data_IF_669451012462
#
_entry.id   IF_669451012462
#
_cell.length_a   1.000
_cell.length_b   1.000
_cell.length_c   1.000
_cell.angle_alpha   90.00
_cell.angle_beta   90.00
_cell.angle_gamma   90.00
#
_symmetry.space_group_name_H-M   'P 1'
#
loop_
_entity.id
_entity.type
_entity.pdbx_description
1 polymer ?
#
# COMPACT_ATOMS: atom_id res chain seq x y z
N UNK A 1 -14.27 -11.18 -9.29
CA UNK A 1 -13.01 -11.20 -10.02
C UNK A 1 -12.07 -11.92 -9.25
N UNK A 2 -10.73 -13.17 -9.98
CA UNK A 2 -9.91 -13.29 -8.72
C UNK A 2 -9.21 -12.25 -8.79
N UNK A 3 -8.33 -12.64 -8.22
CA UNK A 3 -6.69 -11.86 -7.56
C UNK A 3 -6.29 -12.31 -9.65
N UNK A 4 -5.48 -12.88 -9.82
CA UNK A 4 -5.02 -13.34 -10.84
C UNK A 4 -5.96 -12.66 -12.15
N UNK A 5 -7.06 -12.68 -12.15
CA UNK A 5 -7.62 -11.95 -13.47
C UNK A 5 -7.31 -10.48 -12.97
N UNK A 6 -7.25 -9.81 -11.86
CA UNK A 6 -6.99 -8.48 -11.20
C UNK A 6 -5.25 -8.15 -11.84
N UNK A 7 -4.60 -9.15 -11.73
CA UNK A 7 -2.97 -8.87 -11.64
C UNK A 7 -2.67 -8.77 -13.05
N UNK A 8 -3.65 -9.87 -14.03
CA UNK A 8 -3.31 -9.61 -15.60
C UNK A 8 -4.00 -8.27 -16.29
N UNK A 9 -5.09 -7.96 -15.85
CA UNK A 9 -5.50 -6.95 -15.97
C UNK A 9 -4.47 -5.52 -15.73
N UNK A 10 -4.25 -5.81 -14.59
CA UNK A 10 -3.39 -4.42 -14.12
C UNK A 10 -1.73 -4.42 -15.37
N UNK A 11 -1.24 -5.67 -15.30
CA UNK A 11 -0.11 -5.86 -15.80
C UNK A 11 -0.36 -5.87 -17.47
N UNK A 12 -1.68 -6.35 -18.21
CA UNK A 12 -1.95 -5.56 -19.47
C UNK A 12 -2.07 -4.35 -20.19
N UNK A 13 -2.14 -3.39 -19.22
CA UNK A 13 -2.44 -2.13 -19.14
C UNK A 13 -0.70 -1.54 -19.59
N UNK A 14 -1.12 -0.51 -21.21
CA UNK A 14 -0.31 0.17 -21.96
C UNK A 14 0.94 0.58 -21.11
N UNK A 15 0.82 1.35 -20.29
CA UNK A 15 2.04 1.60 -19.36
C UNK A 15 2.72 0.43 -19.02
N UNK A 16 2.42 -0.29 -19.11
CA UNK A 16 4.25 -1.34 -19.04
C UNK A 16 4.34 -2.31 -19.89
N UNK A 17 3.98 -1.88 -21.24
CA UNK A 17 3.76 -2.73 -22.53
C UNK A 17 5.63 -2.77 -22.61
N UNK A 18 6.47 -1.69 -22.44
CA UNK A 18 8.19 -1.99 -22.28
C UNK A 18 8.92 -2.62 -21.83
N UNK A 19 8.19 -3.14 -20.66
CA UNK A 19 8.43 -4.28 -19.42
C UNK A 19 8.49 -5.33 -19.92
N UNK A 20 7.31 -5.79 -20.29
CA UNK A 20 6.49 -6.80 -21.21
C UNK A 20 7.42 -7.43 -22.10
N UNK A 21 7.46 -6.34 -23.05
CA UNK A 21 8.52 -6.47 -24.54
C UNK A 21 9.84 -6.71 -23.92
N UNK A 22 10.25 -6.05 -23.05
CA UNK A 22 12.25 -5.98 -22.82
C UNK A 22 11.99 -6.86 -22.02
N UNK A 23 11.67 -6.95 -20.64
CA UNK A 23 11.85 -7.60 -19.49
C UNK A 23 10.86 -8.25 -19.02
N UNK A 24 10.16 -9.83 -19.87
CA UNK A 24 8.69 -10.39 -19.71
C UNK A 24 9.14 -11.25 -18.01
N UNK A 25 10.36 -11.64 -17.62
CA UNK A 25 10.78 -12.72 -16.57
C UNK A 25 10.32 -11.48 -15.56
N UNK A 26 10.66 -10.35 -15.03
CA UNK A 26 10.56 -9.46 -14.37
C UNK A 26 8.80 -9.29 -13.65
N UNK A 27 7.99 -9.77 -14.47
CA UNK A 27 6.32 -9.89 -13.68
C UNK A 27 6.45 -11.16 -13.13
N UNK A 28 7.35 -12.35 -13.22
CA UNK A 28 7.50 -13.46 -12.23
C UNK A 28 7.79 -12.84 -11.12
N UNK A 29 8.34 -11.97 -10.48
CA UNK A 29 8.66 -11.45 -9.34
C UNK A 29 7.26 -11.09 -8.54
N UNK A 30 6.19 -10.95 -9.15
CA UNK A 30 4.89 -10.11 -8.54
C UNK A 30 4.05 -10.94 -8.30
N UNK A 31 3.95 -11.21 -6.78
CA UNK A 31 3.41 -11.79 -5.91
C UNK A 31 1.85 -11.41 -5.31
N UNK A 32 1.28 -11.57 -5.80
CA UNK A 32 -0.37 -10.67 -5.15
C UNK A 32 -0.98 -11.23 -4.21
N UNK A 33 -1.22 -10.02 -3.23
CA UNK A 33 -2.14 -10.99 -1.57
C UNK A 33 -3.12 -10.20 -1.46
N UNK A 34 -3.77 -10.72 -1.36
CA UNK A 34 -5.22 -10.17 -0.85
C UNK A 34 -5.81 -9.76 0.25
N UNK A 35 -5.80 -8.09 0.11
CA UNK A 35 -6.21 -8.05 1.09
C UNK A 35 -6.98 -6.26 1.16
N UNK A 36 -7.00 -5.30 2.24
CA UNK A 36 -7.84 -4.04 2.48
C UNK A 36 -7.71 -3.48 3.52
N UNK A 37 -6.90 -2.71 3.55
CA UNK A 37 -6.32 -1.74 4.82
C UNK A 37 -7.57 -1.18 5.59
N UNK A 38 -9.03 -1.32 5.53
CA UNK A 38 -9.92 -0.69 5.83
C UNK A 38 -10.26 -1.82 7.13
N UNK A 39 -9.62 -3.61 6.64
CA UNK A 39 -10.74 -4.15 7.78
C UNK A 39 -9.65 -4.50 8.48
N UNK A 40 -9.52 -5.09 9.52
CA UNK A 40 -8.70 -5.84 10.79
C UNK A 40 -7.65 -6.64 9.82
N UNK A 41 -6.67 -6.76 10.34
CA UNK A 41 -5.28 -7.06 10.01
C UNK A 41 -5.36 -7.47 8.48
N UNK A 42 -5.71 -6.36 7.99
CA UNK A 42 -5.49 -5.50 6.30
C UNK A 42 -6.40 -6.70 5.67
N UNK A 43 -7.72 -7.38 6.29
CA UNK A 43 -8.20 -8.43 5.36
C UNK A 43 -7.64 -9.23 5.07
N UNK A 44 -6.06 -9.62 5.21
CA UNK A 44 -5.08 -10.90 5.30
C UNK A 44 -6.15 -12.45 5.35
N UNK A 45 -5.38 -13.39 4.73
CA UNK A 45 -5.38 -14.93 5.46
C UNK A 45 -4.33 -15.15 6.38
N UNK A 46 -4.63 -16.22 7.84
CA UNK A 46 -3.36 -16.22 8.46
C UNK A 46 -2.02 -16.57 7.59
N UNK A 47 -2.31 -17.34 6.25
CA UNK A 47 -0.96 -17.75 5.48
C UNK A 47 -0.20 -16.39 5.29
N UNK A 48 -0.88 -15.67 4.68
CA UNK A 48 -0.19 -14.77 3.56
C UNK A 48 0.06 -13.54 5.12
N UNK A 49 -0.52 -13.71 5.44
CA UNK A 49 0.24 -12.82 7.38
C UNK A 49 1.50 -13.19 7.70
N UNK A 50 1.53 -14.57 7.54
CA UNK A 50 2.69 -15.17 8.02
C UNK A 50 3.96 -14.92 6.82
N UNK A 51 3.37 -15.43 5.40
CA UNK A 51 3.99 -15.10 4.45
C UNK A 51 5.20 -13.76 4.45
N UNK A 52 3.84 -12.72 4.47
CA UNK A 52 4.44 -11.49 4.97
C UNK A 52 5.65 -11.04 5.61
N UNK A 53 5.59 -11.42 7.26
CA UNK A 53 6.01 -11.38 8.39
C UNK A 53 7.53 -12.53 8.16
N UNK A 54 6.94 -13.22 7.44
CA UNK A 54 8.64 -14.00 7.11
C UNK A 54 9.36 -13.47 6.12
N UNK A 55 8.82 -12.80 5.77
CA UNK A 55 9.81 -12.60 4.05
C UNK A 55 9.92 -10.67 3.15
N UNK A 56 9.08 -10.11 4.31
CA UNK A 56 8.88 -8.52 3.98
C UNK A 56 10.00 -7.92 4.65
N UNK A 57 11.49 -7.25 3.63
CA UNK A 57 12.10 -6.44 4.24
C UNK A 57 11.72 -4.23 4.09
N UNK A 58 11.11 -4.39 2.73
CA UNK A 58 11.16 -2.90 2.72
C UNK A 58 9.78 -2.99 2.64
N UNK A 59 8.81 -1.78 3.45
CA UNK A 59 7.73 -1.65 2.91
C UNK A 59 7.02 -0.46 2.35
N UNK A 60 6.44 -0.22 1.30
CA UNK A 60 5.97 0.98 0.53
C UNK A 60 4.50 0.67 0.91
N UNK A 61 4.34 2.04 1.88
CA UNK A 61 2.56 1.95 2.09
C UNK A 61 1.89 3.51 0.77
N UNK A 62 1.54 2.83 0.21
CA UNK A 62 1.06 3.96 -0.95
C UNK A 62 -0.52 4.06 -0.78
N UNK A 63 -1.55 3.04 -0.01
CA UNK A 63 -2.89 2.45 -0.24
C UNK A 63 -3.41 4.05 0.53
N UNK A 64 -4.50 4.30 0.48
CA UNK A 64 -5.16 5.54 0.67
C UNK A 64 -6.59 5.79 0.06
N UNK A 65 -7.68 6.18 0.28
CA UNK A 65 -8.61 6.93 -0.65
C UNK A 65 -8.32 8.53 -0.95
N UNK A 66 -8.20 8.79 -1.87
CA UNK A 66 -7.79 9.94 -2.20
C UNK A 66 -9.17 11.05 -2.66
N UNK A 67 -10.29 10.73 -2.22
CA UNK A 67 -11.71 11.46 -2.75
C UNK A 67 -11.89 12.14 -1.87
N UNK A 68 -12.07 13.57 -2.24
CA UNK A 68 -12.49 14.78 -1.70
C UNK A 68 -13.51 14.85 -1.22
N UNK A 69 -14.67 14.32 -1.77
CA UNK A 69 -15.99 14.27 -1.16
C UNK A 69 -16.57 12.89 -0.62
N UNK A 70 -15.04 11.89 -0.21
CA UNK A 70 -15.46 11.08 1.09
C UNK A 70 -16.38 11.75 2.45
N UNK A 71 -16.80 10.48 2.84
CA UNK A 71 -17.47 10.63 4.25
C UNK A 71 -15.93 11.02 5.33
N UNK A 72 -15.81 11.52 6.03
CA UNK A 72 -14.44 11.88 6.96
C UNK A 72 -14.89 10.44 7.39
N UNK A 73 -15.55 10.34 8.13
CA UNK A 73 -15.38 8.06 9.20
C UNK A 73 -14.97 7.59 7.99
N UNK A 74 -15.18 7.24 6.72
CA UNK A 74 -14.68 6.23 5.65
C UNK A 74 -13.04 6.89 5.72
N UNK A 75 -12.69 7.92 5.20
CA UNK A 75 -11.67 7.91 4.80
C UNK A 75 -10.30 8.07 6.47
N UNK A 76 -10.94 8.33 7.18
CA UNK A 76 -10.21 8.42 8.66
C UNK A 76 -9.88 6.65 8.98
N UNK A 77 -11.15 5.95 8.03
CA UNK A 77 -10.98 4.71 8.41
C UNK A 77 -9.94 3.88 7.92
N UNK A 78 -9.71 4.32 6.26
CA UNK A 78 -8.90 3.86 5.30
C UNK A 78 -7.34 4.63 5.68
N UNK A 79 -7.44 5.91 5.51
CA UNK A 79 -5.97 6.94 5.60
C UNK A 79 -5.27 6.74 7.01
N UNK A 80 -6.29 6.86 8.15
CA UNK A 80 -5.53 6.91 9.22
C UNK A 80 -5.02 5.45 10.24
N UNK A 81 -6.99 4.79 10.18
CA UNK A 81 -6.86 3.76 11.10
C UNK A 81 -6.19 2.41 10.30
N UNK A 82 -6.14 2.17 8.91
CA UNK A 82 -5.42 1.48 8.15
C UNK A 82 -4.18 1.78 7.79
N UNK A 83 -3.94 2.90 8.06
CA UNK A 83 -1.61 3.43 8.05
C UNK A 83 -1.46 2.54 10.00
N UNK A 84 -2.72 2.99 10.74
CA UNK A 84 -2.12 1.96 11.44
C UNK A 84 -1.63 0.74 11.51
N UNK A 85 -2.68 0.32 11.21
CA UNK A 85 -3.08 -1.59 11.45
C UNK A 85 -1.41 -2.05 10.39
N UNK A 86 -0.88 -1.23 9.31
CA UNK A 86 0.14 -1.47 8.50
C UNK A 86 1.15 -1.43 9.24
N UNK A 87 1.25 -0.78 10.23
CA UNK A 87 2.60 -0.24 10.93
C UNK A 87 2.38 -1.36 12.30
N UNK A 88 1.49 -1.77 12.48
CA UNK A 88 1.26 -2.86 13.45
C UNK A 88 1.86 -3.97 12.86
N UNK A 89 1.97 -4.50 11.71
CA UNK A 89 2.03 -5.46 10.81
C UNK A 89 3.44 -5.53 10.46
N UNK A 90 3.95 -3.77 10.65
CA UNK A 90 5.45 -3.61 10.37
C UNK A 90 6.61 -4.08 11.35
N UNK A 91 5.56 -3.92 12.59
CA UNK A 91 6.50 -4.57 13.91
C UNK A 91 6.50 -6.15 14.37
N UNK A 92 5.78 -6.50 13.57
CA UNK A 92 5.63 -8.19 13.47
C UNK A 92 6.87 -8.73 12.66
N UNK A 93 7.15 -7.81 11.83
CA UNK A 93 8.12 -8.17 10.44
C UNK A 93 9.38 -9.00 11.22
N UNK A 94 9.96 -9.85 10.80
CA UNK A 94 11.32 -10.45 11.10
C UNK A 94 12.43 -10.27 10.78
N UNK A 95 12.40 -9.39 9.39
CA UNK A 95 13.65 -8.63 8.45
C UNK A 95 13.33 -7.23 8.31
N UNK A 96 12.78 -6.47 8.84
CA UNK A 96 11.99 -5.49 7.96
C UNK A 96 13.57 -3.94 8.45
N UNK A 97 13.75 -3.36 7.45
CA UNK A 97 14.59 -2.41 7.02
C UNK A 97 13.78 -0.93 7.08
N UNK A 98 12.96 -0.58 6.53
CA UNK A 98 12.49 0.27 5.55
C UNK A 98 11.08 0.16 5.67
N UNK A 99 10.53 1.39 6.32
CA UNK A 99 8.75 1.74 5.80
C UNK A 99 8.61 2.67 5.37
N UNK A 100 8.58 3.06 3.96
CA UNK A 100 8.43 4.22 3.15
C UNK A 100 7.16 4.69 3.30
N UNK A 101 6.32 5.69 4.06
CA UNK A 101 5.16 6.26 3.93
C UNK A 101 4.86 6.65 2.66
N UNK A 102 3.53 7.20 1.86
CA UNK A 102 3.71 7.90 0.56
C UNK A 102 2.47 8.85 1.24
N UNK A 103 2.80 10.19 1.71
CA UNK A 103 1.83 10.93 2.11
C UNK A 103 1.07 11.76 0.77
N UNK A 104 0.84 13.04 1.20
CA UNK A 104 0.47 13.82 0.31
C UNK A 104 1.12 15.34 0.61
N UNK A 105 0.98 16.65 -0.29
CA UNK A 105 1.06 18.07 -0.11
C UNK A 105 -0.13 18.65 0.44
N UNK A 106 -1.49 17.99 0.53
CA UNK A 106 -3.03 18.04 1.19
C UNK A 106 -2.51 17.87 2.68
N UNK A 107 -1.62 17.19 3.09
CA UNK A 107 -1.29 17.28 4.83
C UNK A 107 -1.87 18.32 5.75
N UNK A 108 -1.02 19.46 5.31
CA UNK A 108 -1.61 20.83 6.09
C UNK A 108 -2.13 21.90 5.35
N UNK A 109 -3.34 21.61 4.65
CA UNK A 109 -3.86 22.51 3.35
C UNK A 109 -4.42 23.79 3.87
N UNK A 110 -4.47 23.96 5.37
CA UNK A 110 -4.65 25.15 5.54
C UNK A 110 -3.26 26.09 6.21
N UNK A 111 -2.08 25.97 5.50
CA UNK A 111 -1.04 26.40 5.47
C UNK A 111 -0.84 27.20 4.01
N UNK A 112 -0.03 28.19 3.47
CA UNK A 112 -0.03 28.62 2.07
C UNK A 112 1.23 27.68 1.43
N UNK A 113 2.43 27.47 2.38
CA UNK A 113 3.39 26.69 2.10
C UNK A 113 3.97 25.61 3.23
N UNK A 114 4.52 24.67 2.58
CA UNK A 114 4.94 23.18 3.19
C UNK A 114 6.38 23.21 3.10
N UNK A 115 7.37 23.12 4.28
CA UNK A 115 8.31 22.94 4.02
C UNK A 115 8.83 21.15 4.91
N UNK A 116 10.04 21.11 4.79
CA UNK A 116 10.21 19.65 5.32
C UNK A 116 10.52 20.09 6.76
N UNK A 117 10.06 19.98 7.61
CA UNK A 117 9.83 19.75 8.74
C UNK A 117 8.24 18.97 9.64
N UNK A 118 8.68 18.54 10.75
CA UNK A 118 7.38 18.04 11.61
C UNK A 118 6.36 19.28 12.18
N UNK A 119 5.36 19.20 11.62
CA UNK A 119 4.34 20.19 11.72
C UNK A 119 3.52 19.75 13.44
N UNK A 120 3.47 20.79 14.44
CA UNK A 120 2.79 20.72 15.31
C UNK A 120 1.46 20.91 15.63
#
# INVERSE_FOLDING_TARGET
QTIEQRLRKLIDDPIYDSIRIKHPSVLKKIHPVKGDISLPDLGLSQEDRIMLIENVNILFHAAATVRFNEPLNVAVGVNTKGTARVIQLCKELKHAISVVYVSTAYSNPNLPEIEEKVYT
#
